data_IF_480331059397
#
_entry.id   IF_480331059397
#
_cell.length_a   1.000
_cell.length_b   1.000
_cell.length_c   1.000
_cell.angle_alpha   90.00
_cell.angle_beta   90.00
_cell.angle_gamma   90.00
#
_symmetry.space_group_name_H-M   'P 1'
#
loop_
_entity.id
_entity.type
_entity.pdbx_description
1 polymer ?
#
# COMPACT_ATOMS: atom_id res chain seq x y z
N UNK A 1 28.90 4.43 8.33
CA UNK A 1 29.70 2.99 7.82
C UNK A 1 30.14 3.29 6.20
N UNK A 2 31.45 3.43 5.26
CA UNK A 2 31.83 3.33 4.26
C UNK A 2 32.28 2.14 3.82
N UNK A 3 31.76 1.94 2.50
CA UNK A 3 32.71 0.31 2.00
C UNK A 3 32.77 0.84 0.45
N UNK A 4 34.14 0.67 -0.08
CA UNK A 4 34.31 0.86 -1.22
C UNK A 4 34.76 -0.31 -2.05
N UNK A 5 34.53 -0.11 -3.21
CA UNK A 5 34.03 -1.28 -4.20
C UNK A 5 35.02 -0.92 -5.58
N UNK A 6 36.10 -1.76 -5.44
CA UNK A 6 36.83 -1.64 -6.75
C UNK A 6 36.61 -3.11 -7.83
N UNK A 7 36.84 -2.70 -9.32
CA UNK A 7 36.46 -3.88 -10.01
C UNK A 7 37.11 -5.08 -9.73
N UNK A 8 36.08 -5.67 -9.80
CA UNK A 8 36.37 -7.04 -9.88
C UNK A 8 36.84 -7.75 -8.37
N UNK A 9 36.64 -6.57 -7.36
CA UNK A 9 37.09 -6.88 -5.94
C UNK A 9 36.06 -7.05 -5.10
N UNK A 10 35.89 -7.63 -3.91
CA UNK A 10 34.88 -7.33 -2.77
C UNK A 10 34.98 -6.48 -2.03
N UNK A 11 33.45 -5.44 -1.19
CA UNK A 11 33.61 -4.08 -0.50
C UNK A 11 34.51 -4.44 0.21
N UNK A 12 35.18 -3.53 0.46
CA UNK A 12 36.61 -2.88 2.09
C UNK A 12 36.07 -1.92 2.71
N UNK A 13 35.42 -1.94 3.72
CA UNK A 13 35.04 -1.34 4.84
C UNK A 13 35.96 -0.36 4.96
N UNK A 14 35.71 1.08 5.63
CA UNK A 14 36.49 2.20 6.19
C UNK A 14 36.90 1.39 7.72
N UNK A 15 38.37 1.14 8.05
CA UNK A 15 38.24 0.82 9.26
C UNK A 15 39.52 1.39 9.83
N UNK A 16 39.21 1.81 11.51
CA UNK A 16 40.06 2.82 11.74
C UNK A 16 41.72 3.07 11.88
N UNK A 17 42.49 4.20 10.99
CA UNK A 17 43.62 3.61 11.01
C UNK A 17 44.03 3.31 9.15
N UNK A 18 43.13 3.12 8.15
CA UNK A 18 43.21 3.06 6.89
C UNK A 18 42.81 4.75 6.43
N UNK A 19 43.87 5.03 5.49
CA UNK A 19 43.59 6.35 4.81
C UNK A 19 42.59 5.90 3.87
N UNK A 20 41.62 7.04 3.76
CA UNK A 20 40.16 7.00 3.10
C UNK A 20 40.82 7.38 1.75
N UNK A 21 41.72 8.42 1.36
CA UNK A 21 42.46 8.23 -0.17
C UNK A 21 43.36 7.18 -0.69
N UNK A 22 43.01 6.34 0.40
CA UNK A 22 44.10 4.88 -0.48
C UNK A 22 43.22 4.35 -1.10
N UNK A 23 41.77 3.88 -0.41
CA UNK A 23 40.89 3.23 -0.66
C UNK A 23 40.02 3.44 -1.73
N UNK A 24 40.37 5.65 -2.08
CA UNK A 24 39.37 5.67 -2.78
C UNK A 24 39.78 5.97 -3.90
N UNK A 25 41.13 5.56 -3.96
CA UNK A 25 41.70 5.87 -5.40
C UNK A 25 41.43 4.12 -6.41
N UNK A 26 41.48 3.63 -6.22
CA UNK A 26 40.69 2.09 -6.65
C UNK A 26 39.06 2.35 -7.57
N UNK A 27 38.60 2.45 -6.48
CA UNK A 27 36.85 2.73 -6.22
C UNK A 27 36.22 2.87 -6.88
N UNK A 28 35.49 2.37 -7.75
CA UNK A 28 34.01 2.89 -9.11
C UNK A 28 32.98 3.23 -8.66
N UNK A 29 33.14 2.53 -7.11
CA UNK A 29 31.43 2.61 -6.05
C UNK A 29 31.92 2.89 -4.96
N UNK A 30 31.45 3.68 -4.04
CA UNK A 30 31.42 4.31 -2.74
C UNK A 30 30.47 4.12 -2.15
N UNK A 31 30.11 3.42 -1.30
CA UNK A 31 28.41 3.74 -0.54
C UNK A 31 28.68 4.05 0.85
N UNK A 32 27.84 4.70 1.18
CA UNK A 32 27.80 5.76 2.68
C UNK A 32 26.14 5.07 3.15
N UNK A 33 26.55 4.22 3.96
CA UNK A 33 25.46 3.72 4.89
C UNK A 33 25.55 4.09 6.21
N UNK A 34 24.38 5.31 6.84
CA UNK A 34 24.53 5.97 8.08
C UNK A 34 25.54 6.41 8.58
N UNK A 35 26.45 7.24 7.69
CA UNK A 35 27.86 7.29 7.77
C UNK A 35 28.06 8.56 9.10
N UNK A 36 29.27 8.69 9.82
CA UNK A 36 29.05 9.42 10.69
C UNK A 36 29.96 10.75 10.62
N UNK A 37 29.85 12.29 10.88
CA UNK A 37 30.12 12.91 10.49
C UNK A 37 31.78 13.38 10.03
N UNK A 38 32.90 12.20 10.79
CA UNK A 38 33.83 12.23 10.52
C UNK A 38 34.64 11.78 9.70
N UNK A 39 33.46 9.73 9.07
CA UNK A 39 33.81 9.78 7.73
C UNK A 39 32.99 10.58 6.75
N UNK A 40 31.74 11.40 7.00
CA UNK A 40 31.70 12.26 5.97
C UNK A 40 32.70 13.11 5.21
N UNK A 41 33.41 13.89 6.24
CA UNK A 41 34.50 14.72 6.44
C UNK A 41 35.47 14.64 5.66
N UNK A 42 35.91 13.06 6.33
CA UNK A 42 36.95 12.53 5.80
C UNK A 42 36.76 12.24 3.92
N UNK A 43 36.00 11.85 4.05
CA UNK A 43 35.17 11.38 2.44
C UNK A 43 35.49 12.33 1.55
N UNK A 44 34.51 13.59 1.74
CA UNK A 44 34.51 15.24 1.50
C UNK A 44 35.95 15.82 0.90
N UNK A 45 36.89 15.78 2.04
CA UNK A 45 38.46 15.94 1.79
C UNK A 45 39.03 14.94 0.90
N UNK A 46 38.74 13.91 0.90
CA UNK A 46 39.52 12.80 0.10
C UNK A 46 38.98 12.82 -1.26
N UNK A 47 37.99 12.82 -1.76
CA UNK A 47 37.36 13.52 -2.94
C UNK A 47 36.92 14.71 -3.83
N UNK A 48 37.00 15.63 -2.71
CA UNK A 48 36.71 17.39 -3.15
C UNK A 48 34.94 17.83 -3.65
N UNK A 49 34.56 16.91 -2.92
CA UNK A 49 33.11 16.93 -2.73
C UNK A 49 32.29 17.75 -1.45
N UNK A 50 30.91 17.88 -1.91
CA UNK A 50 29.94 17.95 -0.58
C UNK A 50 29.14 16.91 -0.48
N UNK A 51 29.04 16.37 0.60
CA UNK A 51 28.17 15.34 0.84
C UNK A 51 26.86 15.86 1.43
N UNK A 52 25.56 15.33 0.46
CA UNK A 52 24.66 16.24 1.40
C UNK A 52 24.39 15.93 2.84
N UNK A 53 23.41 17.04 3.66
CA UNK A 53 23.04 16.52 4.85
C UNK A 53 21.93 15.55 4.74
N UNK A 54 21.37 14.71 5.99
CA UNK A 54 19.71 14.22 5.92
C UNK A 54 18.76 14.98 5.83
N UNK A 55 18.75 16.12 6.18
CA UNK A 55 17.71 17.32 5.68
C UNK A 55 17.97 17.46 4.79
N UNK A 56 18.70 18.08 3.82
CA UNK A 56 18.72 18.27 2.48
C UNK A 56 18.24 17.11 1.72
N UNK A 57 18.63 16.14 1.79
CA UNK A 57 17.81 14.88 1.77
C UNK A 57 16.74 14.75 1.50
N UNK A 58 15.72 15.35 2.24
CA UNK A 58 14.17 15.21 2.59
C UNK A 58 13.83 16.50 1.99
N UNK A 59 14.27 17.24 1.86
CA UNK A 59 13.58 18.65 0.96
C UNK A 59 12.48 18.11 -0.50
N UNK A 60 11.83 18.16 -0.92
CA UNK A 60 10.85 18.62 -1.77
C UNK A 60 11.15 19.01 -2.84
N UNK A 61 11.94 19.93 -2.84
CA UNK A 61 12.10 20.88 -4.05
C UNK A 61 12.81 20.48 -5.18
N UNK A 62 12.49 20.10 -5.86
CA UNK A 62 13.31 19.79 -7.27
C UNK A 62 15.28 20.12 -7.20
N UNK A 63 14.93 20.98 -7.06
CA UNK A 63 16.73 21.56 -7.49
C UNK A 63 17.37 21.55 -6.30
N UNK A 64 16.85 21.00 -5.25
CA UNK A 64 17.75 20.52 -3.99
C UNK A 64 17.81 19.14 -4.06
N UNK A 65 17.34 18.48 -4.84
CA UNK A 65 17.37 16.71 -5.40
C UNK A 65 18.38 16.42 -6.58
N UNK A 66 18.07 17.48 -7.53
CA UNK A 66 18.73 17.39 -8.70
C UNK A 66 19.37 18.31 -9.39
N UNK A 67 20.78 18.50 -8.66
CA UNK A 67 21.77 19.45 -8.95
C UNK A 67 22.63 19.13 -9.66
N UNK A 68 23.94 19.98 -10.20
CA UNK A 68 25.25 19.77 -10.69
C UNK A 68 26.45 20.63 -9.82
N UNK A 69 27.29 20.10 -9.30
CA UNK A 69 28.43 20.96 -8.49
C UNK A 69 29.62 20.29 -9.06
N UNK A 70 30.41 21.49 -9.99
CA UNK A 70 31.98 20.76 -10.41
C UNK A 70 31.64 20.16 -11.65
N UNK A 71 32.24 18.65 -11.35
CA UNK A 71 32.11 18.05 -12.15
C UNK A 71 31.15 16.74 -12.05
N UNK A 72 30.43 16.95 -10.41
CA UNK A 72 29.46 16.07 -9.93
C UNK A 72 28.19 15.99 -10.17
N UNK A 73 27.74 14.80 -10.36
CA UNK A 73 25.76 15.33 -10.57
C UNK A 73 25.15 14.51 -9.51
N UNK A 74 24.33 15.25 -8.63
CA UNK A 74 23.69 14.85 -7.50
C UNK A 74 22.69 14.86 -7.46
N UNK A 75 21.99 13.38 -6.95
CA UNK A 75 20.67 13.29 -7.42
C UNK A 75 20.51 12.52 -6.40
N UNK A 76 18.95 12.70 -5.87
CA UNK A 76 18.10 12.49 -4.76
C UNK A 76 17.10 10.97 -5.13
N UNK A 77 17.05 10.38 -5.09
CA UNK A 77 15.68 9.36 -5.34
C UNK A 77 14.87 9.02 -3.87
N UNK A 78 13.89 8.41 -4.34
CA UNK A 78 13.06 8.36 -2.58
C UNK A 78 12.63 6.75 -3.02
N UNK A 79 13.25 5.77 -2.05
CA UNK A 79 12.70 4.22 -2.16
C UNK A 79 11.86 3.92 -1.46
N UNK A 80 11.08 2.98 -1.91
CA UNK A 80 10.20 2.47 -0.65
C UNK A 80 11.28 1.20 0.06
N UNK A 81 10.50 1.22 1.11
CA UNK A 81 11.56 0.49 2.42
C UNK A 81 10.78 -0.71 3.33
N UNK A 82 11.23 -1.62 4.21
CA UNK A 82 10.13 -2.15 4.84
C UNK A 82 8.71 -2.86 3.82
N UNK A 83 8.68 -2.75 2.55
CA UNK A 83 8.06 -2.83 2.08
C UNK A 83 6.91 -4.36 2.08
N UNK A 84 7.56 -5.59 2.59
CA UNK A 84 6.94 -6.51 3.12
C UNK A 84 6.50 -6.30 4.80
N UNK A 85 6.41 -5.74 5.45
CA UNK A 85 6.38 -5.38 6.62
C UNK A 85 4.81 -4.73 6.98
N UNK A 86 3.97 -4.60 8.31
CA UNK A 86 2.80 -4.20 8.34
C UNK A 86 2.79 -2.57 8.14
N UNK A 87 3.93 -2.16 8.05
CA UNK A 87 4.68 -0.65 7.98
C UNK A 87 5.85 -0.36 7.42
N UNK A 88 5.00 0.04 5.91
CA UNK A 88 6.15 0.14 4.55
C UNK A 88 6.30 1.61 4.64
N UNK A 89 7.74 2.30 4.42
CA UNK A 89 7.96 3.50 4.79
C UNK A 89 9.09 3.89 3.64
N UNK A 90 9.34 5.13 3.76
CA UNK A 90 10.47 5.32 2.28
C UNK A 90 11.50 6.23 3.03
N UNK A 91 12.22 5.93 2.03
CA UNK A 91 13.84 6.56 2.34
C UNK A 91 14.43 7.06 1.41
N UNK A 92 14.97 8.07 1.42
CA UNK A 92 15.81 8.73 0.41
C UNK A 92 17.45 8.07 0.08
N UNK A 93 17.82 8.27 -1.02
CA UNK A 93 18.74 7.77 -1.40
C UNK A 93 19.54 8.64 -2.30
N UNK A 94 21.20 9.33 -2.39
CA UNK A 94 21.45 9.99 -3.13
C UNK A 94 22.72 9.59 -3.56
N UNK A 95 22.61 9.57 -5.19
CA UNK A 95 23.30 9.39 -6.21
C UNK A 95 24.40 10.50 -6.49
N UNK A 96 25.66 10.68 -6.27
CA UNK A 96 26.51 11.54 -6.82
C UNK A 96 27.70 10.96 -7.55
N UNK A 97 27.40 11.22 -8.78
CA UNK A 97 28.16 10.64 -10.30
C UNK A 97 29.24 11.44 -10.40
N UNK A 98 30.01 11.49 -10.33
CA UNK A 98 31.50 11.65 -10.58
C UNK A 98 32.02 10.93 -12.09
N UNK A 99 33.03 12.05 -12.57
CA UNK A 99 34.03 10.98 -14.22
C UNK A 99 33.84 9.82 -13.93
N UNK A 100 34.50 9.24 -12.78
CA UNK A 100 35.32 7.62 -12.75
C UNK A 100 34.23 6.73 -11.95
N UNK A 101 33.57 7.89 -11.02
CA UNK A 101 32.96 6.51 -9.71
C UNK A 101 31.83 7.31 -9.39
N UNK A 102 30.69 5.87 -8.63
CA UNK A 102 29.60 6.66 -8.16
C UNK A 102 29.86 6.49 -6.46
N UNK A 103 29.37 7.85 -5.59
CA UNK A 103 28.99 7.81 -4.09
C UNK A 103 27.50 7.73 -4.03
N UNK A 104 27.18 6.49 -3.27
CA UNK A 104 25.80 6.58 -2.51
C UNK A 104 25.82 6.61 -1.46
N UNK A 105 24.79 7.92 -0.95
CA UNK A 105 24.26 8.11 0.39
C UNK A 105 23.25 7.22 1.07
N UNK A 106 22.84 6.82 2.32
CA UNK A 106 21.83 6.24 2.40
C UNK A 106 21.58 6.16 4.32
N UNK A 107 20.27 6.18 4.51
CA UNK A 107 20.05 6.17 5.52
C UNK A 107 19.55 4.85 6.11
N UNK A 108 19.09 4.59 5.13
CA UNK A 108 18.04 2.61 5.40
C UNK A 108 18.71 1.55 4.55
N UNK A 109 18.81 0.59 4.58
CA UNK A 109 19.06 -0.64 4.08
C UNK A 109 17.90 -1.70 3.05
N UNK A 110 17.86 -0.60 2.45
CA UNK A 110 16.73 -1.11 0.52
C UNK A 110 17.12 -2.72 -0.09
N UNK A 111 16.51 -3.16 0.11
CA UNK A 111 16.55 -4.80 -0.48
C UNK A 111 17.59 -4.80 -2.06
N UNK A 112 17.17 -3.59 -2.91
CA UNK A 112 17.87 -3.53 -4.35
C UNK A 112 19.16 -3.40 -3.78
N UNK A 113 19.70 -2.43 -2.56
CA UNK A 113 21.23 -2.64 -2.52
C UNK A 113 21.75 -3.74 -1.95
N UNK A 114 21.27 -4.75 -1.51
CA UNK A 114 21.45 -5.89 -0.55
C UNK A 114 21.42 -7.06 -2.04
N UNK A 115 21.03 -6.84 -3.26
CA UNK A 115 20.24 -7.61 -4.33
C UNK A 115 21.47 -7.37 -5.28
N UNK A 116 22.01 -5.70 -5.79
CA UNK A 116 22.93 -5.86 -6.30
C UNK A 116 24.33 -6.20 -6.11
N UNK A 117 24.63 -5.89 -4.63
CA UNK A 117 25.64 -6.34 -3.78
C UNK A 117 26.16 -7.87 -4.30
N UNK A 118 25.31 -8.74 -4.29
CA UNK A 118 25.39 -10.04 -4.90
C UNK A 118 25.52 -10.16 -6.19
N UNK A 119 24.94 -9.27 -7.38
CA UNK A 119 24.70 -9.55 -8.45
C UNK A 119 25.63 -8.73 -8.47
N UNK A 120 26.31 -8.02 -8.46
CA UNK A 120 28.24 -7.12 -9.05
C UNK A 120 29.18 -8.31 -8.38
N UNK A 121 28.75 -9.32 -7.51
CA UNK A 121 29.86 -10.33 -6.93
C UNK A 121 30.05 -11.28 -8.16
N UNK A 122 28.55 -11.53 -8.43
CA UNK A 122 28.37 -12.73 -8.83
C UNK A 122 29.07 -12.59 -11.30
N UNK A 123 28.46 -11.15 -11.65
CA UNK A 123 29.40 -10.34 -12.45
C UNK A 123 30.15 -9.22 -12.26
N UNK A 124 31.10 -9.12 -12.15
CA UNK A 124 32.06 -7.89 -11.79
C UNK A 124 32.75 -7.57 -13.02
N UNK A 125 32.62 -8.02 -14.25
CA UNK A 125 32.75 -7.42 -15.72
C UNK A 125 31.98 -6.79 -16.03
N UNK A 126 30.53 -6.56 -15.52
CA UNK A 126 29.59 -5.62 -16.28
C UNK A 126 29.51 -3.79 -15.44
N UNK A 127 30.11 -4.29 -14.28
CA UNK A 127 30.60 -3.07 -13.52
C UNK A 127 31.63 -2.52 -13.16
N UNK A 128 32.40 -1.86 -14.43
CA UNK A 128 33.66 -1.21 -14.63
C UNK A 128 33.95 0.34 -14.45
N UNK A 129 32.93 1.04 -13.84
CA UNK A 129 33.24 2.66 -13.53
C UNK A 129 31.65 2.77 -12.98
N UNK A 130 32.01 4.15 -12.63
CA UNK A 130 30.34 4.79 -11.75
C UNK A 130 29.09 4.48 -12.47
N UNK A 131 29.15 4.54 -13.70
CA UNK A 131 28.06 4.97 -14.74
C UNK A 131 27.25 3.33 -15.04
N UNK A 132 28.13 2.59 -14.90
CA UNK A 132 27.08 1.47 -14.94
C UNK A 132 26.92 0.92 -13.74
N UNK A 133 27.28 1.30 -12.48
CA UNK A 133 27.41 0.98 -11.17
C UNK A 133 25.70 1.69 -10.73
N UNK A 134 25.64 2.54 -11.22
CA UNK A 134 24.06 3.55 -11.34
C UNK A 134 23.47 2.70 -12.20
N UNK A 135 23.52 2.21 -13.45
CA UNK A 135 22.72 1.66 -14.22
C UNK A 135 22.18 0.82 -13.64
N UNK A 136 23.23 -0.25 -13.43
CA UNK A 136 22.86 -1.36 -12.56
C UNK A 136 21.65 -1.27 -10.92
N UNK A 137 21.80 0.02 -10.40
CA UNK A 137 21.57 0.08 -9.25
C UNK A 137 20.19 0.18 -9.44
N UNK A 138 20.23 1.66 -10.73
CA UNK A 138 18.84 1.86 -10.96
C UNK A 138 17.97 0.85 -11.36
N UNK A 139 18.44 -0.55 -12.28
CA UNK A 139 17.96 -1.90 -12.46
C UNK A 139 17.03 -2.46 -11.80
N UNK A 140 17.96 -2.55 -10.38
CA UNK A 140 17.76 -3.47 -8.61
C UNK A 140 16.75 -3.07 -8.02
N UNK A 141 16.58 -1.64 -8.30
CA UNK A 141 15.47 -0.92 -7.53
C UNK A 141 14.56 -0.86 -8.17
N UNK A 142 14.10 -0.66 -9.51
CA UNK A 142 12.79 -0.50 -10.53
C UNK A 142 11.97 -1.91 -10.29
N UNK A 143 12.96 -3.36 -10.61
CA UNK A 143 12.95 -4.45 -10.50
C UNK A 143 12.04 -5.03 -9.05
N UNK A 144 12.67 -4.00 -7.98
CA UNK A 144 12.36 -4.27 -6.58
C UNK A 144 10.56 -3.13 -6.60
N UNK A 145 10.49 -2.73 -7.07
CA UNK A 145 9.41 -1.77 -7.27
C UNK A 145 8.19 -2.62 -7.82
N UNK A 146 9.00 -3.15 -9.18
CA UNK A 146 7.70 -3.87 -10.28
C UNK A 146 7.35 -5.37 -8.72
N UNK A 147 8.26 -6.21 -8.34
CA UNK A 147 7.94 -7.18 -7.20
C UNK A 147 6.71 -6.78 -6.34
N UNK A 148 6.89 -5.45 -5.74
CA UNK A 148 6.07 -4.64 -4.58
C UNK A 148 4.34 -4.69 -5.61
N UNK A 149 4.31 -4.22 -6.93
CA UNK A 149 3.28 -3.72 -7.47
C UNK A 149 2.80 -5.12 -7.87
N UNK A 150 3.86 -6.20 -8.33
CA UNK A 150 3.09 -7.47 -8.35
C UNK A 150 2.40 -8.40 -7.47
N UNK A 151 2.92 -8.42 -5.97
CA UNK A 151 2.67 -8.80 -4.74
C UNK A 151 1.50 -7.89 -4.36
N UNK A 152 0.91 -6.78 -4.22
CA UNK A 152 -0.13 -5.80 -4.11
C UNK A 152 -0.98 -6.54 -5.22
N UNK A 153 -0.75 -6.58 -7.01
CA UNK A 153 -1.64 -6.75 -7.07
C UNK A 153 -2.12 -8.04 -7.08
N UNK A 154 -1.66 -9.32 -6.57
CA UNK A 154 -2.87 -10.81 -5.76
C UNK A 154 -3.09 -10.37 -4.79
N UNK A 155 -2.79 -8.79 -3.69
CA UNK A 155 -3.12 -8.73 -3.09
C UNK A 155 -4.81 -8.48 -3.02
N UNK A 156 -4.86 -7.38 -3.61
CA UNK A 156 -6.52 -7.05 -4.37
C UNK A 156 -7.32 -8.28 -5.10
N UNK A 157 -6.75 -9.18 -5.70
CA UNK A 157 -7.42 -9.88 -6.01
C UNK A 157 -7.98 -10.75 -5.13
N UNK A 158 -7.23 -11.09 -4.24
CA UNK A 158 -7.46 -11.97 -2.90
C UNK A 158 -8.72 -11.26 -1.56
N UNK A 159 -8.30 -10.08 -1.67
CA UNK A 159 -9.47 -9.14 -1.64
C UNK A 159 -10.77 -8.78 -2.30
N UNK A 160 -10.62 -9.06 -3.89
CA UNK A 160 -12.12 -8.99 -4.73
C UNK A 160 -12.53 -10.06 -4.51
N UNK A 161 -11.95 -11.48 -4.14
CA UNK A 161 -12.69 -13.18 -3.94
C UNK A 161 -13.27 -12.80 -3.38
N UNK A 162 -12.48 -11.87 -1.75
CA UNK A 162 -13.17 -11.77 -0.32
C UNK A 162 -14.65 -11.30 -0.46
N UNK A 163 -15.06 -10.09 -1.41
CA UNK A 163 -16.18 -9.21 -1.47
C UNK A 163 -16.96 -9.93 -2.04
N UNK A 164 -16.24 -10.38 -3.34
CA UNK A 164 -17.61 -11.08 -4.06
C UNK A 164 -17.99 -12.35 -4.09
N UNK A 165 -17.02 -13.53 -3.44
CA UNK A 165 -17.58 -14.50 -3.31
C UNK A 165 -17.76 -14.99 -1.75
N UNK A 166 -17.82 -13.93 -1.42
CA UNK A 166 -18.70 -14.30 -0.04
C UNK A 166 -20.15 -14.53 0.04
N UNK A 167 -21.02 -14.68 -1.14
CA UNK A 167 -22.02 -15.28 -1.41
C UNK A 167 -22.43 -16.37 -1.93
N UNK A 168 -20.65 -17.22 -2.13
CA UNK A 168 -20.54 -18.35 -2.61
C UNK A 168 -20.61 -19.29 -1.32
N UNK A 169 -21.83 -20.34 -1.05
CA UNK A 169 -21.11 -21.31 0.08
C UNK A 169 -20.51 -22.12 -0.66
N UNK A 170 -19.02 -22.59 0.21
CA UNK A 170 -18.43 -23.44 -0.08
C UNK A 170 -18.17 -24.14 -0.92
N UNK A 171 -17.27 -23.98 -1.74
CA UNK A 171 -16.73 -24.74 -3.01
C UNK A 171 -17.11 -25.08 -4.04
N UNK A 172 -17.24 -24.23 -4.81
CA UNK A 172 -17.64 -25.69 -6.29
C UNK A 172 -18.48 -23.91 -6.90
N UNK A 173 -18.12 -23.54 -8.79
CA UNK A 173 -19.07 -23.31 -9.49
C UNK A 173 -19.91 -23.36 -9.68
N UNK A 174 -21.23 -23.65 -8.82
CA UNK A 174 -22.53 -23.90 -9.30
C UNK A 174 -23.93 -23.07 -9.09
N UNK A 175 -24.07 -22.41 -10.17
CA UNK A 175 -25.42 -21.37 -10.04
C UNK A 175 -26.79 -21.31 -10.21
N UNK A 176 -26.64 -23.24 -9.80
CA UNK A 176 -28.20 -23.92 -8.71
C UNK A 176 -28.49 -24.42 -7.46
N UNK A 177 -27.53 -23.88 -6.99
CA UNK A 177 -27.76 -24.11 -5.37
C UNK A 177 -28.93 -23.46 -4.60
N UNK A 178 -30.00 -23.88 -3.89
CA UNK A 178 -31.34 -23.23 -3.28
C UNK A 178 -30.35 -23.14 -1.70
N UNK A 179 -30.96 -21.90 -1.46
CA UNK A 179 -30.50 -21.38 -0.05
C UNK A 179 -30.83 -22.68 1.10
N UNK A 180 -29.25 -23.15 2.06
CA UNK A 180 -30.28 -23.72 2.71
C UNK A 180 -30.19 -23.26 4.16
N UNK A 181 -31.43 -22.86 4.62
CA UNK A 181 -31.76 -22.61 5.97
C UNK A 181 -31.32 -23.09 7.16
N UNK A 182 -30.39 -22.27 7.99
CA UNK A 182 -29.94 -23.00 9.39
C UNK A 182 -28.52 -22.55 8.80
N UNK A 183 -28.24 -21.43 10.24
CA UNK A 183 -26.66 -21.00 10.97
C UNK A 183 -26.97 -19.44 10.48
N UNK A 184 -27.95 -18.18 10.99
CA UNK A 184 -27.54 -17.12 10.63
C UNK A 184 -26.84 -15.92 11.46
N UNK A 185 -26.84 -16.22 12.94
CA UNK A 185 -26.17 -15.47 14.04
C UNK A 185 -24.83 -14.94 14.10
N UNK A 186 -24.15 -16.69 13.75
CA UNK A 186 -22.82 -17.04 13.96
C UNK A 186 -21.85 -16.58 12.70
N UNK A 187 -22.62 -16.31 11.78
CA UNK A 187 -22.02 -16.10 10.46
C UNK A 187 -22.05 -14.71 10.11
N UNK A 188 -23.19 -13.97 11.09
CA UNK A 188 -23.56 -12.41 10.58
C UNK A 188 -22.29 -12.02 11.52
N UNK A 189 -21.94 -12.25 13.10
CA UNK A 189 -20.74 -11.69 13.87
C UNK A 189 -19.06 -11.90 13.00
N UNK A 190 -18.94 -12.92 12.06
CA UNK A 190 -18.09 -13.08 11.30
C UNK A 190 -18.05 -12.63 10.24
N UNK A 191 -19.32 -12.06 9.79
CA UNK A 191 -18.78 -11.06 8.31
C UNK A 191 -18.40 -9.76 8.49
N UNK A 192 -18.73 -9.20 10.36
CA UNK A 192 -18.82 -7.62 10.36
C UNK A 192 -17.27 -8.11 10.63
N UNK A 193 -16.77 -8.65 11.29
CA UNK A 193 -15.23 -8.67 11.55
C UNK A 193 -14.33 -9.13 10.46
N UNK A 194 -14.57 -9.55 8.94
CA UNK A 194 -14.00 -9.61 7.97
C UNK A 194 -14.87 -8.35 6.98
N UNK A 195 -15.30 -7.47 7.34
CA UNK A 195 -15.37 -6.39 6.85
C UNK A 195 -14.25 -5.35 7.13
N UNK A 196 -13.86 -4.98 8.55
CA UNK A 196 -13.17 -4.08 9.22
C UNK A 196 -11.74 -4.95 8.87
N UNK A 197 -11.33 -6.22 8.74
CA UNK A 197 -10.05 -6.69 8.11
C UNK A 197 -9.87 -6.25 6.58
N UNK A 198 -11.23 -6.34 5.43
CA UNK A 198 -11.10 -5.72 4.23
C UNK A 198 -10.63 -4.45 3.83
N UNK A 199 -10.87 -3.87 5.11
CA UNK A 199 -11.18 -1.95 4.70
C UNK A 199 -9.58 -1.61 5.27
N UNK A 200 -9.29 -2.58 6.45
CA UNK A 200 -7.76 -2.45 7.27
C UNK A 200 -6.54 -2.52 5.80
N UNK A 201 -7.12 -3.85 5.40
CA UNK A 201 -5.91 -4.25 3.76
C UNK A 201 -6.10 -3.74 3.24
N UNK A 202 -7.00 -2.82 2.11
CA UNK A 202 -7.38 -2.10 1.12
C UNK A 202 -6.46 -0.62 1.73
N UNK A 203 -6.51 -0.09 3.06
CA UNK A 203 -5.87 0.81 3.64
C UNK A 203 -4.29 0.61 3.42
N UNK A 204 -3.53 -0.31 4.06
CA UNK A 204 -2.68 -0.68 4.16
C UNK A 204 -2.23 -1.37 2.53
N UNK A 205 -2.50 -1.94 1.07
CA UNK A 205 -2.27 -1.95 0.02
C UNK A 205 -2.71 -0.54 -0.22
N UNK A 206 -3.20 0.40 -0.15
CA UNK A 206 -2.98 1.83 -0.62
C UNK A 206 -1.90 2.38 -0.60
N UNK A 207 -1.74 2.70 0.52
CA UNK A 207 -0.23 3.27 0.99
C UNK A 207 0.94 2.34 0.32
N UNK A 208 0.70 1.22 0.38
CA UNK A 208 2.00 0.51 -0.24
C UNK A 208 2.28 1.31 -2.05
N UNK A 209 0.90 1.23 -2.77
CA UNK A 209 0.77 1.73 -4.08
C UNK A 209 1.25 3.23 -4.11
N UNK A 210 0.63 4.20 -3.48
CA UNK A 210 0.95 5.34 -3.01
C UNK A 210 2.47 5.37 -3.26
N UNK A 211 3.42 5.17 -1.65
CA UNK A 211 4.82 4.70 -1.78
C UNK A 211 5.29 4.05 -2.90
N UNK A 212 5.01 3.20 -3.72
CA UNK A 212 5.51 2.85 -4.97
C UNK A 212 5.56 3.89 -5.89
N UNK A 213 4.58 4.23 -6.08
CA UNK A 213 4.19 5.47 -7.06
C UNK A 213 5.06 6.41 -7.29
N UNK A 214 5.03 7.41 -5.80
CA UNK A 214 6.27 7.98 -5.27
C UNK A 214 7.59 7.85 -5.70
N UNK A 215 7.99 6.59 -5.51
CA UNK A 215 9.43 6.78 -5.48
C UNK A 215 9.44 6.24 -7.22
N UNK A 216 8.41 5.57 -7.87
CA UNK A 216 8.65 5.54 -9.79
C UNK A 216 8.93 7.01 -10.08
N UNK A 217 8.06 7.92 -9.73
CA UNK A 217 7.74 9.51 -10.22
C UNK A 217 9.25 10.21 -9.29
N UNK A 218 9.90 9.60 -8.82
CA UNK A 218 11.29 10.41 -7.96
C UNK A 218 12.26 9.62 -8.81
N UNK A 219 12.62 8.06 -9.41
CA UNK A 219 13.33 7.49 -10.06
C UNK A 219 13.29 7.83 -11.51
N UNK A 220 12.08 8.42 -12.27
CA UNK A 220 11.65 8.24 -13.22
C UNK A 220 12.13 10.22 -13.83
N UNK A 221 12.55 10.97 -12.99
CA UNK A 221 13.14 12.29 -12.38
C UNK A 221 14.44 12.38 -12.62
N UNK A 222 15.31 11.45 -11.66
CA UNK A 222 16.92 10.90 -11.86
C UNK A 222 16.91 10.26 -12.90
N UNK A 223 16.37 9.74 -13.75
CA UNK A 223 16.93 8.79 -14.59
C UNK A 223 16.73 9.94 -16.35
N UNK A 224 16.16 10.94 -15.86
CA UNK A 224 16.03 11.76 -17.32
C UNK A 224 16.93 13.03 -17.21
N UNK A 225 17.32 13.75 -15.78
CA UNK A 225 18.40 14.51 -15.25
C UNK A 225 19.53 13.78 -15.78
N UNK A 226 19.90 12.25 -15.19
CA UNK A 226 21.29 11.96 -15.59
C UNK A 226 21.12 11.72 -17.11
N UNK A 227 20.49 11.28 -17.79
CA UNK A 227 20.29 11.08 -19.70
C UNK A 227 20.58 12.50 -19.85
N UNK A 228 19.89 13.61 -19.49
CA UNK A 228 20.22 15.06 -19.92
C UNK A 228 21.90 15.23 -19.96
N UNK A 229 22.22 15.51 -18.73
CA UNK A 229 23.28 16.14 -18.20
C UNK A 229 24.56 14.87 -18.56
N UNK A 230 24.42 13.88 -19.18
CA UNK A 230 25.67 12.69 -19.82
C UNK A 230 25.16 12.32 -21.70
N UNK A 231 24.44 13.11 -22.01
CA UNK A 231 23.99 12.55 -23.28
C UNK A 231 25.28 12.55 -24.07
N UNK A 232 26.18 13.30 -23.92
CA UNK A 232 27.69 13.72 -25.15
C UNK A 232 28.69 12.90 -23.94
N UNK A 233 28.83 12.31 -23.11
CA UNK A 233 29.88 11.50 -22.17
C UNK A 233 30.03 10.25 -23.13
N UNK A 234 31.15 9.96 -23.63
CA UNK A 234 31.71 8.95 -24.44
C UNK A 234 31.43 7.50 -23.20
N UNK A 235 31.67 8.00 -21.96
CA UNK A 235 31.88 7.18 -20.39
C UNK A 235 30.75 6.37 -19.97
N UNK A 236 29.53 7.09 -20.36
CA UNK A 236 28.08 6.66 -19.82
C UNK A 236 27.64 6.04 -20.94
N UNK A 237 27.86 5.74 -22.42
CA UNK A 237 27.24 5.00 -23.65
C UNK A 237 26.61 4.35 -23.39
N UNK A 238 27.35 3.01 -22.64
CA UNK A 238 26.54 1.87 -22.20
C UNK A 238 25.34 1.82 -21.11
N UNK A 239 25.44 3.10 -20.00
CA UNK A 239 24.67 3.15 -19.05
C UNK A 239 23.36 4.11 -19.76
N UNK A 240 24.12 4.79 -20.83
CA UNK A 240 22.69 5.68 -21.38
C UNK A 240 21.27 4.82 -22.35
N UNK A 241 22.21 3.56 -22.89
CA UNK A 241 21.48 2.51 -23.41
C UNK A 241 20.40 1.80 -22.65
N UNK A 242 21.13 1.42 -21.80
CA UNK A 242 20.30 0.81 -20.67
C UNK A 242 19.00 1.28 -20.11
N UNK A 243 19.84 2.66 -19.43
CA UNK A 243 18.72 3.24 -18.69
C UNK A 243 17.55 4.12 -19.88
N UNK A 244 17.92 4.08 -21.10
CA UNK A 244 16.71 4.08 -21.44
C UNK A 244 15.62 3.38 -22.00
N UNK A 245 15.70 1.35 -22.00
CA UNK A 245 14.55 0.83 -21.23
C UNK A 245 14.16 1.00 -19.84
N UNK A 246 14.80 1.41 -19.38
CA UNK A 246 14.86 1.28 -17.73
C UNK A 246 13.65 2.53 -17.41
N UNK A 247 14.02 3.51 -18.43
CA UNK A 247 12.66 4.84 -18.90
C UNK A 247 11.49 4.29 -18.63
N UNK A 248 11.43 3.28 -20.34
CA UNK A 248 10.54 3.18 -20.63
C UNK A 248 9.52 1.88 -19.70
N UNK A 249 10.54 1.06 -18.82
CA UNK A 249 9.91 0.42 -17.78
C UNK A 249 9.24 1.28 -16.35
N UNK A 250 9.69 2.47 -16.03
CA UNK A 250 9.27 3.19 -15.04
C UNK A 250 7.94 3.60 -15.48
N UNK A 251 7.91 3.90 -17.00
CA UNK A 251 6.65 4.76 -17.41
C UNK A 251 5.14 3.49 -17.37
N UNK A 252 5.35 2.64 -17.70
CA UNK A 252 4.70 0.78 -17.66
C UNK A 252 4.10 0.85 -16.18
N UNK A 253 5.25 0.78 -15.25
CA UNK A 253 4.99 0.78 -14.01
C UNK A 253 4.01 2.22 -13.26
N UNK A 254 4.51 2.79 -14.06
CA UNK A 254 3.51 4.22 -13.23
C UNK A 254 2.35 4.29 -13.27
N UNK A 255 2.07 3.47 -15.05
CA UNK A 255 0.64 3.42 -15.53
C UNK A 255 -0.15 2.39 -14.53
N UNK A 256 0.59 1.20 -14.40
CA UNK A 256 0.56 0.17 -13.66
C UNK A 256 -0.20 0.35 -11.84
N UNK A 257 1.12 1.17 -11.69
CA UNK A 257 0.36 1.72 -10.22
C UNK A 257 -0.96 2.49 -10.18
N UNK A 258 -1.05 3.46 -11.28
CA UNK A 258 -2.16 3.99 -11.64
C UNK A 258 -3.41 3.73 -11.31
N UNK A 259 -3.42 2.30 -12.65
CA UNK A 259 -4.40 1.31 -12.48
C UNK A 259 -4.81 0.39 -11.39
N UNK A 260 -3.48 0.41 -10.35
CA UNK A 260 -3.93 -0.46 -9.24
C UNK A 260 -4.47 0.65 -8.30
N UNK A 261 -4.81 2.06 -8.11
CA UNK A 261 -4.87 3.03 -7.04
C UNK A 261 -6.63 2.96 -7.96
N UNK A 262 -6.97 2.65 -9.01
CA UNK A 262 -8.55 3.20 -9.37
C UNK A 262 -9.48 1.62 -9.23
N UNK A 263 -8.15 0.51 -9.00
CA UNK A 263 -8.87 -0.96 -8.43
C UNK A 263 -9.17 -0.97 -6.78
N UNK A 264 -8.15 0.14 -6.30
CA UNK A 264 -8.12 -0.04 -4.71
C UNK A 264 -9.86 0.67 -4.81
N UNK A 265 -10.21 2.01 -4.96
CA UNK A 265 -10.87 2.74 -5.31
C UNK A 265 -12.34 2.25 -5.20
N UNK A 266 -12.46 1.12 -6.46
CA UNK A 266 -13.66 0.54 -6.78
C UNK A 266 -13.93 -0.57 -5.84
N UNK A 267 -12.62 -1.46 -4.85
CA UNK A 267 -12.91 -2.31 -3.75
C UNK A 267 -13.55 -1.67 -2.80
N UNK A 268 -12.56 -0.49 -2.55
CA UNK A 268 -13.36 0.33 -1.34
C UNK A 268 -15.12 0.65 -0.87
N UNK A 269 -15.27 1.05 -2.22
CA UNK A 269 -16.79 1.43 -2.73
C UNK A 269 -17.75 0.52 -2.79
N UNK A 270 -17.29 -0.73 -3.51
CA UNK A 270 -17.55 -2.01 -3.44
C UNK A 270 -17.63 -2.23 -1.98
N UNK A 271 -17.28 -2.51 -0.67
CA UNK A 271 -16.91 -2.82 0.56
C UNK A 271 -18.01 -2.13 1.32
N UNK A 272 -17.72 -0.61 1.07
CA UNK A 272 -18.86 0.39 1.79
C UNK A 272 -20.29 0.05 1.24
N UNK A 273 -20.57 -0.14 -0.36
CA UNK A 273 -22.18 -0.41 -0.63
C UNK A 273 -22.29 -1.90 0.11
N UNK A 274 -21.51 -3.00 0.42
CA UNK A 274 -21.92 -4.26 0.69
C UNK A 274 -22.51 -4.18 2.65
N UNK A 275 -21.60 -3.46 3.41
CA UNK A 275 -21.93 -2.82 4.60
C UNK A 275 -23.14 -2.02 4.74
N UNK A 276 -23.47 -1.06 3.77
CA UNK A 276 -24.66 -0.20 3.59
C UNK A 276 -26.02 -1.14 3.51
N UNK A 277 -25.02 -2.34 2.90
CA UNK A 277 -26.74 -3.37 2.56
C UNK A 277 -27.02 -4.30 3.62
N UNK A 278 -26.01 -4.50 4.08
CA UNK A 278 -26.11 -5.44 5.29
C UNK A 278 -26.89 -4.98 6.15
N UNK A 279 -26.16 -3.38 7.05
CA UNK A 279 -27.20 -2.58 7.69
C UNK A 279 -28.33 -2.43 7.47
N UNK A 280 -28.81 -1.85 6.12
CA UNK A 280 -30.37 -1.96 5.91
C UNK A 280 -30.83 -3.05 6.19
N UNK A 281 -30.49 -4.18 6.08
CA UNK A 281 -31.43 -5.68 6.13
C UNK A 281 -31.19 -5.86 7.82
N UNK A 282 -30.48 -5.40 8.61
CA UNK A 282 -30.58 -4.99 9.91
C UNK A 282 -31.45 -3.92 10.71
N UNK A 283 -31.55 -2.90 10.13
CA UNK A 283 -32.76 -2.27 10.08
C UNK A 283 -34.38 -2.58 9.65
N UNK A 284 -34.44 -3.36 8.71
CA UNK A 284 -35.71 -3.64 8.04
C UNK A 284 -35.89 -4.63 9.21
N UNK A 285 -35.20 -5.69 9.64
CA UNK A 285 -35.75 -6.93 10.99
C UNK A 285 -36.20 -6.05 11.75
N UNK A 286 -35.11 -4.77 12.71
CA UNK A 286 -35.78 -4.44 13.92
C UNK A 286 -37.19 -3.36 13.77
N UNK A 287 -37.24 -2.84 12.82
CA UNK A 287 -38.34 -2.21 11.88
C UNK A 287 -39.71 -3.17 12.26
N UNK A 288 -39.66 -4.54 11.21
CA UNK A 288 -40.95 -5.30 11.35
C UNK A 288 -40.66 -5.60 12.87
N UNK A 289 -40.19 -5.91 13.59
CA UNK A 289 -40.07 -6.79 15.14
C UNK A 289 -41.11 -4.94 15.54
N UNK A 290 -40.85 -4.30 15.20
CA UNK A 290 -41.14 -3.30 15.76
C UNK A 290 -42.72 -3.03 15.63
N UNK A 291 -42.81 -3.01 14.35
CA UNK A 291 -44.08 -2.69 13.99
C UNK A 291 -44.88 -4.39 14.20
N UNK A 292 -44.86 -5.12 14.24
CA UNK A 292 -45.48 -6.48 15.15
C UNK A 292 -45.88 -5.99 16.31
N UNK A 293 -45.44 -5.78 17.13
CA UNK A 293 -45.00 -5.84 18.74
C UNK A 293 -45.53 -4.51 19.40
N UNK A 294 -45.35 -3.38 18.58
CA UNK A 294 -46.28 -2.53 19.45
C UNK A 294 -47.86 -2.27 19.13
N UNK A 295 -48.12 -2.28 18.30
CA UNK A 295 -49.48 -2.51 18.01
C UNK A 295 -50.37 -3.21 19.36
N UNK A 296 -49.89 -4.70 19.70
CA UNK A 296 -50.26 -5.66 20.28
C UNK A 296 -50.23 -5.07 21.69
N UNK A 297 -48.80 -4.39 22.76
CA UNK A 297 -48.44 -3.95 23.38
C UNK A 297 -49.63 -2.93 23.95
N UNK A 298 -49.62 -1.89 22.95
CA UNK A 298 -50.96 -0.91 22.91
C UNK A 298 -51.93 -1.01 23.81
N UNK A 299 -52.80 -2.55 22.89
CA UNK A 299 -53.89 -2.82 23.25
C UNK A 299 -53.96 -3.36 24.62
N UNK A 300 -52.92 -4.00 24.79
CA UNK A 300 -52.66 -4.53 26.14
C UNK A 300 -52.41 -3.50 27.01
N UNK A 301 -51.38 -2.45 27.18
CA UNK A 301 -50.97 -1.74 27.92
C UNK A 301 -52.86 -0.91 28.49
N UNK A 302 -53.33 -0.36 27.68
CA UNK A 302 -54.91 0.44 27.84
C UNK A 302 -55.97 -0.46 28.63
N UNK A 303 -56.13 -1.95 28.01
CA UNK A 303 -56.86 -2.68 29.11
C UNK A 303 -56.05 -3.12 30.62
N UNK A 304 -55.34 -2.79 30.27
CA UNK A 304 -54.53 -3.18 31.53
C UNK A 304 -54.26 -1.47 32.81
N UNK A 305 -55.15 -0.47 32.42
CA UNK A 305 -55.09 0.30 32.99
C UNK A 305 -56.16 0.56 34.10
N UNK A 306 -55.82 1.19 35.12
CA UNK A 306 -56.82 0.97 36.57
C UNK A 306 -57.69 1.90 36.27
N UNK A 307 -58.34 2.34 35.69
CA UNK A 307 -59.29 3.22 35.62
C UNK A 307 -60.64 2.79 35.95
N UNK A 308 -61.93 3.12 36.98
CA UNK A 308 -63.20 3.31 37.75
C UNK A 308 -63.88 2.58 36.93
N UNK A 309 -64.27 3.88 35.60
CA UNK A 309 -65.00 3.10 34.35
C UNK A 309 -64.49 2.65 33.18
N UNK A 310 -64.66 1.69 33.18
CA UNK A 310 -64.17 0.85 31.86
C UNK A 310 -65.21 0.06 31.14
N UNK A 311 -66.28 0.77 30.32
CA UNK A 311 -67.30 -0.97 29.92
C UNK A 311 -67.05 -1.64 29.30
N UNK A 312 -65.88 -1.77 28.60
CA UNK A 312 -65.48 -3.03 28.18
C UNK A 312 -65.05 -4.20 28.85
N UNK A 313 -64.57 -3.83 30.21
CA UNK A 313 -63.88 -4.87 31.51
C UNK A 313 -65.40 -5.43 31.77
N UNK A 314 -66.64 -4.76 32.02
CA UNK A 314 -67.74 -5.69 31.99
C UNK A 314 -68.10 -6.57 31.46
N UNK A 315 -68.20 -6.50 29.77
CA UNK A 315 -68.59 -7.41 29.04
C UNK A 315 -67.78 -8.21 28.62
N UNK A 316 -68.47 -9.62 28.79
CA UNK A 316 -68.68 -11.11 29.03
C UNK A 316 -68.05 -11.50 27.75
N UNK A 317 -67.48 -10.77 26.64
CA UNK A 317 -66.62 -11.54 25.67
C UNK A 317 -65.43 -10.00 25.39
N UNK A 318 -65.24 -9.45 26.59
CA UNK A 318 -64.47 -8.40 26.09
C UNK A 318 -62.87 -8.51 26.42
N UNK A 319 -62.93 -9.98 27.23
CA UNK A 319 -61.43 -10.74 27.21
C UNK A 319 -60.98 -11.66 25.43
N UNK A 320 -62.17 -11.96 24.75
CA UNK A 320 -61.52 -12.47 23.83
C UNK A 320 -61.65 -11.70 22.47
N UNK A 321 -62.64 -10.71 22.90
CA UNK A 321 -62.55 -9.26 21.67
C UNK A 321 -61.05 -8.43 22.16
N UNK A 322 -60.25 -8.24 23.12
CA UNK A 322 -58.72 -7.48 23.44
C UNK A 322 -57.95 -8.74 22.46
N UNK A 323 -57.88 -9.92 22.93
CA UNK A 323 -57.40 -11.07 22.54
C UNK A 323 -57.11 -10.97 20.78
N UNK A 324 -58.51 -11.00 20.55
CA UNK A 324 -58.66 -10.86 18.67
C UNK A 324 -57.82 -9.54 18.04
N UNK A 325 -58.52 -8.40 18.55
CA UNK A 325 -57.80 -7.56 18.27
C UNK A 325 -55.84 -6.82 18.65
N UNK A 326 -55.58 -7.95 19.66
CA UNK A 326 -54.26 -8.04 19.75
C UNK A 326 -53.73 -8.56 18.33
N UNK A 327 -54.35 -9.57 18.14
CA UNK A 327 -53.68 -10.79 16.86
C UNK A 327 -54.02 -10.32 15.61
N UNK A 328 -55.33 -9.17 15.53
CA UNK A 328 -55.21 -8.36 14.03
C UNK A 328 -54.65 -7.08 14.09
N UNK A 329 -53.80 -6.51 15.14
CA UNK A 329 -53.45 -5.12 15.11
C UNK A 329 -51.85 -6.12 15.07
N UNK A 330 -51.30 -7.29 15.11
CA UNK A 330 -49.90 -7.68 14.92
C UNK A 330 -50.00 -7.85 13.15
N UNK A 331 -50.81 -8.68 12.64
CA UNK A 331 -51.08 -9.46 11.83
C UNK A 331 -51.51 -8.69 10.39
N UNK A 332 -51.84 -7.48 10.85
CA UNK A 332 -52.55 -6.97 9.51
C UNK A 332 -50.86 -5.80 9.41
N UNK A 333 -50.34 -5.28 9.78
CA UNK A 333 -48.86 -4.48 9.83
C UNK A 333 -47.98 -5.63 8.74
N UNK A 334 -48.05 -6.55 9.67
CA UNK A 334 -47.27 -7.26 9.04
C UNK A 334 -47.52 -7.61 7.27
N UNK A 335 -48.82 -8.21 7.05
CA UNK A 335 -49.74 -8.84 5.58
C UNK A 335 -49.31 -7.42 5.02
N UNK A 336 -49.48 -6.26 5.53
CA UNK A 336 -49.22 -5.38 4.82
C UNK A 336 -47.81 -4.90 3.72
N UNK A 337 -46.82 -5.24 5.06
CA UNK A 337 -45.43 -4.71 4.61
C UNK A 337 -44.83 -6.31 3.47
N UNK A 338 -45.61 -6.93 3.70
CA UNK A 338 -44.78 -8.18 3.19
C UNK A 338 -45.64 -7.96 1.39
N UNK A 339 -47.04 -7.49 1.17
CA UNK A 339 -47.57 -7.22 0.13
C UNK A 339 -47.00 -6.27 -0.52
N UNK A 340 -46.20 -5.42 0.19
CA UNK A 340 -45.32 -4.19 -0.02
C UNK A 340 -44.44 -4.52 -0.68
N UNK A 341 -43.70 -5.28 -0.59
CA UNK A 341 -42.35 -6.15 -0.80
C UNK A 341 -40.83 -5.30 0.19
N UNK A 342 -41.60 -4.74 1.43
CA UNK A 342 -40.79 -4.19 2.41
C UNK A 342 -39.68 -5.41 3.35
N UNK A 343 -40.58 -6.82 3.11
CA UNK A 343 -40.07 -7.96 4.28
C UNK A 343 -39.53 -8.54 2.75
#
# INVERSE_FOLDING_TARGET
MITFYSPGAPGVQLESGTSCAELTAPAVWIDLFQPTTDEEKALEAALGINIPTREEMQEIELSSRLYKEGDSLYMTGIMVTNASSDNPTSSAVTFIVMPNRLVTLRYAEPQPFVSFRSQRQAHPEFYRNGHDVLAGLLDAIIDRVADILESVGGSLDRISLRIFDAEAPDGGSNWDRQPQKGKSGRRRRQRQGDFVDILRRIGCTSDLVSRARESLVSFARVVAYYREMQHENPAAREALVHLKTVAGDLGSLSDHATFMSGKISFLLEATLGMINNEQNGIIKIVSVAAVVFLPPTLVASVYGMNFEVMPELKWVAGYPFALILMVISAVLPYAIFKRKGWL
#
